data_IF_558509717838
#
_entry.id   IF_558509717838
#
_cell.length_a   1.000
_cell.length_b   1.000
_cell.length_c   1.000
_cell.angle_alpha   90.00
_cell.angle_beta   90.00
_cell.angle_gamma   90.00
#
_symmetry.space_group_name_H-M   'P 1'
#
loop_
_entity.id
_entity.type
_entity.pdbx_description
1 polymer ?
#
# COMPACT_ATOMS: atom_id res chain seq x y z
N UNK A 1 -16.20 2.56 -19.23
CA UNK A 1 -16.45 2.76 -18.26
C UNK A 1 -15.27 3.35 -17.68
N UNK A 2 -15.68 3.79 -17.27
CA UNK A 2 -15.01 4.43 -16.73
C UNK A 2 -14.32 3.84 -15.67
N UNK A 3 -12.62 4.17 -15.98
CA UNK A 3 -11.80 3.78 -14.85
C UNK A 3 -12.47 5.00 -13.83
N UNK A 4 -12.57 3.76 -12.83
CA UNK A 4 -12.68 4.84 -11.61
C UNK A 4 -11.35 5.80 -11.37
N UNK A 5 -11.49 6.58 -11.95
CA UNK A 5 -10.95 8.08 -10.90
C UNK A 5 -11.49 7.90 -10.04
N UNK A 6 -10.68 7.37 -9.20
CA UNK A 6 -10.66 7.25 -7.76
C UNK A 6 -11.70 9.02 -7.60
N UNK A 7 -12.69 8.90 -7.23
CA UNK A 7 -13.56 10.31 -7.31
C UNK A 7 -12.10 10.86 -5.75
N UNK A 8 -11.87 11.93 -6.06
CA UNK A 8 -10.99 12.31 -5.04
C UNK A 8 -12.61 12.82 -4.05
N UNK A 9 -13.03 12.49 -3.60
CA UNK A 9 -14.04 12.64 -2.75
C UNK A 9 -13.24 13.10 -1.18
N UNK A 10 -13.68 14.66 -1.50
CA UNK A 10 -13.12 15.35 0.07
C UNK A 10 -14.32 15.45 0.87
N UNK A 11 -13.56 14.51 2.60
CA UNK A 11 -14.85 14.50 3.04
C UNK A 11 -14.72 15.30 4.45
N UNK A 12 -15.36 16.15 5.39
CA UNK A 12 -14.90 16.99 6.59
C UNK A 12 -15.48 15.89 7.33
N UNK A 13 -14.12 15.99 8.07
CA UNK A 13 -14.26 15.28 9.74
C UNK A 13 -16.12 14.87 10.26
N UNK A 14 -16.92 15.80 10.22
CA UNK A 14 -18.30 15.92 10.51
C UNK A 14 -19.15 15.06 9.65
N UNK A 15 -19.02 15.10 8.25
CA UNK A 15 -19.51 14.30 7.21
C UNK A 15 -18.81 12.76 7.41
N UNK A 16 -18.07 12.61 7.64
CA UNK A 16 -17.70 11.47 7.78
C UNK A 16 -18.34 10.82 8.83
N UNK A 17 -18.09 11.55 10.45
CA UNK A 17 -18.62 10.90 11.60
C UNK A 17 -19.88 10.47 11.48
N UNK A 18 -21.03 11.38 10.76
CA UNK A 18 -22.37 10.73 10.21
C UNK A 18 -22.49 9.84 9.23
N UNK A 19 -21.24 9.67 8.24
CA UNK A 19 -21.77 8.52 7.77
C UNK A 19 -20.96 7.20 8.61
N UNK A 20 -20.63 6.98 9.24
CA UNK A 20 -20.00 5.77 10.15
C UNK A 20 -20.62 5.87 10.96
N UNK A 21 -21.57 6.81 11.94
CA UNK A 21 -21.99 7.25 13.34
C UNK A 21 -20.91 6.70 14.43
N UNK A 22 -19.74 7.35 13.72
CA UNK A 22 -19.33 7.92 15.18
C UNK A 22 -18.82 8.80 15.67
N UNK A 23 -18.23 9.65 16.88
CA UNK A 23 -18.47 10.52 17.09
C UNK A 23 -17.12 11.19 16.72
N UNK A 24 -16.83 12.47 16.10
CA UNK A 24 -15.86 13.34 15.47
C UNK A 24 -14.46 13.01 16.35
N UNK A 25 -15.03 12.97 17.90
CA UNK A 25 -13.90 13.13 18.50
C UNK A 25 -13.16 11.61 18.21
N UNK A 26 -13.72 10.52 17.99
CA UNK A 26 -12.82 9.04 17.74
C UNK A 26 -12.40 9.53 16.15
N UNK A 27 -12.65 10.23 15.19
CA UNK A 27 -11.70 10.32 14.39
C UNK A 27 -10.31 10.89 14.67
N UNK A 28 -10.57 12.06 15.47
CA UNK A 28 -9.36 12.86 16.03
C UNK A 28 -8.56 11.77 17.42
N UNK A 29 -9.24 10.98 17.80
CA UNK A 29 -8.61 10.16 18.36
C UNK A 29 -7.30 9.02 17.26
N UNK A 30 -7.93 8.63 16.23
CA UNK A 30 -7.31 7.71 15.32
C UNK A 30 -6.38 8.38 14.67
N UNK A 31 -6.52 9.64 14.24
CA UNK A 31 -5.46 10.66 13.75
C UNK A 31 -4.64 11.01 14.70
N UNK A 32 -4.69 11.33 15.85
CA UNK A 32 -3.26 11.44 17.31
C UNK A 32 -3.02 10.09 16.92
N UNK A 33 -3.51 8.93 17.00
CA UNK A 33 -2.24 7.25 17.07
C UNK A 33 -1.62 7.42 16.06
N UNK A 34 -2.27 7.59 14.44
CA UNK A 34 -1.50 7.65 13.46
C UNK A 34 -2.11 6.77 12.84
N UNK A 35 -2.69 6.76 12.67
CA UNK A 35 -4.30 5.43 11.69
C UNK A 35 -4.19 6.22 10.91
N UNK A 36 -4.86 6.97 11.43
CA UNK A 36 -5.16 8.09 9.88
C UNK A 36 -4.48 9.15 10.01
N UNK A 37 -4.34 9.55 8.66
CA UNK A 37 -3.56 10.89 8.26
C UNK A 37 -4.78 11.49 6.94
N UNK A 38 -5.41 12.53 7.26
CA UNK A 38 -6.82 13.34 6.19
C UNK A 38 -5.52 14.68 6.33
N UNK A 39 -5.72 14.77 4.66
CA UNK A 39 -5.23 15.93 4.31
C UNK A 39 -5.68 17.20 4.74
N UNK A 40 -4.85 18.31 5.03
CA UNK A 40 -5.48 19.68 5.14
C UNK A 40 -5.83 20.57 4.19
N UNK A 41 -6.96 21.23 4.00
CA UNK A 41 -6.95 22.62 3.09
C UNK A 41 -5.72 23.99 3.94
N UNK A 42 -5.99 25.00 3.16
CA UNK A 42 -5.13 25.60 3.39
C UNK A 42 -5.57 26.55 4.80
N UNK A 43 -6.90 26.54 4.73
CA UNK A 43 -7.41 26.61 6.51
C UNK A 43 -7.43 25.92 7.60
N UNK A 44 -6.50 24.43 7.38
CA UNK A 44 -6.21 23.97 8.02
C UNK A 44 -7.61 22.90 8.20
N UNK A 45 -8.61 22.75 7.37
CA UNK A 45 -9.23 21.79 7.52
C UNK A 45 -8.97 20.58 7.46
N UNK A 46 -9.65 19.62 7.89
CA UNK A 46 -9.24 17.79 7.75
C UNK A 46 -10.21 18.10 6.04
N UNK A 47 -9.39 17.24 5.80
CA UNK A 47 -10.57 16.44 4.29
C UNK A 47 -9.66 14.96 4.29
N UNK A 48 -11.33 14.04 3.92
CA UNK A 48 -10.75 12.12 4.02
C UNK A 48 -10.88 12.06 2.40
N UNK A 49 -9.99 11.61 1.81
CA UNK A 49 -10.64 11.11 1.13
C UNK A 49 -10.78 10.06 1.00
N UNK A 50 -11.87 8.93 -0.80
CA UNK A 50 -11.96 8.12 -0.23
C UNK A 50 -11.35 6.62 0.15
N UNK A 51 -9.80 7.01 -0.28
CA UNK A 51 -8.78 6.03 0.80
C UNK A 51 -8.99 6.14 1.66
N UNK A 52 -9.07 7.21 2.76
CA UNK A 52 -9.09 7.53 4.30
C UNK A 52 -10.15 6.55 4.32
N UNK A 53 -11.32 7.00 4.04
CA UNK A 53 -12.53 5.84 4.65
C UNK A 53 -12.63 4.51 4.00
N UNK A 54 -11.61 3.91 3.24
CA UNK A 54 -11.92 2.69 3.30
C UNK A 54 -10.83 2.14 4.39
N UNK A 55 -9.75 3.22 4.62
CA UNK A 55 -9.02 3.03 6.11
C UNK A 55 -9.54 2.86 7.03
N UNK A 56 -10.28 3.71 7.13
CA UNK A 56 -11.27 3.89 8.43
C UNK A 56 -12.31 2.62 8.47
N UNK A 57 -12.89 2.00 7.34
CA UNK A 57 -13.93 1.05 7.36
C UNK A 57 -12.79 -0.12 7.94
N UNK A 58 -12.02 -0.60 7.41
CA UNK A 58 -10.88 -1.24 8.27
C UNK A 58 -10.89 -1.61 9.29
N UNK A 59 -10.75 -0.18 9.93
CA UNK A 59 -10.13 0.45 11.03
C UNK A 59 -11.12 0.01 12.17
N UNK A 60 -12.67 0.53 11.73
CA UNK A 60 -13.54 0.31 12.31
C UNK A 60 -14.30 -1.14 12.84
N UNK A 61 -14.03 -2.17 11.49
CA UNK A 61 -14.55 -3.62 11.90
C UNK A 61 -13.57 -4.22 12.87
N UNK A 62 -12.22 -4.02 12.84
CA UNK A 62 -11.40 -4.17 13.88
C UNK A 62 -11.57 -4.00 15.16
N UNK A 63 -11.73 -2.54 15.05
CA UNK A 63 -12.42 -2.05 16.69
C UNK A 63 -13.51 -2.44 16.78
N UNK A 64 -14.86 -2.26 16.28
CA UNK A 64 -16.31 -2.81 16.34
C UNK A 64 -16.25 -4.25 16.51
N UNK A 65 -16.23 -4.77 15.16
CA UNK A 65 -16.77 -5.86 15.30
C UNK A 65 -15.77 -6.72 16.00
N UNK A 66 -14.72 -7.09 15.76
CA UNK A 66 -13.35 -7.59 16.53
C UNK A 66 -12.89 -7.17 17.74
N UNK A 67 -12.84 -6.52 18.58
CA UNK A 67 -12.95 -5.72 19.68
C UNK A 67 -11.33 -5.96 19.78
N UNK A 68 -10.64 -5.28 18.58
CA UNK A 68 -9.33 -4.96 19.03
C UNK A 68 -8.91 -3.76 19.44
N UNK A 69 -8.45 -3.32 19.74
CA UNK A 69 -7.82 -1.80 20.73
C UNK A 69 -6.83 -1.19 19.81
N UNK A 70 -6.85 -0.22 19.94
CA UNK A 70 -6.23 0.65 19.22
C UNK A 70 -4.53 0.25 18.82
N UNK A 71 -4.05 -0.03 19.89
CA UNK A 71 -2.37 -0.61 19.38
C UNK A 71 -2.27 -1.72 18.73
N UNK A 72 -3.39 -2.82 18.68
CA UNK A 72 -3.58 -3.96 17.69
C UNK A 72 -3.77 -3.79 16.66
N UNK A 73 -4.17 -2.04 16.51
CA UNK A 73 -5.28 -2.31 14.93
C UNK A 73 -3.54 -1.56 14.41
N UNK A 74 -3.14 -0.60 15.21
CA UNK A 74 -1.51 -0.17 14.62
C UNK A 74 -0.44 -1.16 14.32
N UNK A 75 -0.70 -2.16 15.06
CA UNK A 75 0.17 -3.30 14.45
C UNK A 75 -0.16 -3.89 13.38
N UNK A 76 -1.98 -4.41 13.17
CA UNK A 76 -2.29 -4.98 12.25
C UNK A 76 -2.13 -3.89 10.69
N UNK A 77 -2.61 -2.72 10.91
CA UNK A 77 -2.07 -1.86 9.75
C UNK A 77 -0.79 -1.80 9.06
N UNK A 78 0.17 -1.77 10.32
CA UNK A 78 1.68 -2.25 9.82
C UNK A 78 1.86 -3.21 9.31
N UNK A 79 1.14 -4.47 9.71
CA UNK A 79 1.67 -5.88 9.25
C UNK A 79 0.83 -5.90 7.44
N UNK A 80 -0.42 -5.16 7.38
CA UNK A 80 -1.07 -5.17 6.07
C UNK A 80 -0.37 -4.18 4.94
N UNK A 81 0.15 -3.13 5.83
CA UNK A 81 1.29 -2.47 4.78
C UNK A 81 2.32 -3.07 4.35
N UNK A 82 3.08 -3.39 5.32
CA UNK A 82 4.37 -4.79 4.90
C UNK A 82 3.54 -5.63 4.00
N UNK A 83 3.19 -5.72 4.37
CA UNK A 83 2.03 -7.42 2.99
C UNK A 83 2.22 -6.91 1.97
N UNK A 84 1.79 -5.75 1.56
CA UNK A 84 1.30 -5.27 0.53
C UNK A 84 2.33 -4.83 -0.32
N UNK A 85 3.10 -4.24 0.45
CA UNK A 85 4.70 -4.09 -0.10
C UNK A 85 5.58 -5.09 -1.03
N UNK A 86 5.22 -6.08 0.46
CA UNK A 86 6.24 -7.95 -0.12
C UNK A 86 5.46 -8.12 -1.49
N UNK A 87 3.64 -8.09 -1.04
CA UNK A 87 3.26 -8.55 -2.62
C UNK A 87 3.78 -7.39 -4.09
N UNK A 88 3.84 -6.30 -3.73
CA UNK A 88 4.35 -5.19 -4.93
C UNK A 88 5.81 -5.90 -5.65
N UNK A 89 6.40 -6.28 -4.79
CA UNK A 89 8.07 -6.80 -4.84
C UNK A 89 7.97 -8.07 -5.47
N UNK A 90 7.44 -9.22 -4.85
CA UNK A 90 6.76 -10.24 -5.78
C UNK A 90 6.37 -9.97 -7.13
N UNK A 91 5.56 -8.95 -7.38
CA UNK A 91 4.47 -8.81 -9.01
C UNK A 91 5.72 -8.20 -9.36
N UNK A 92 6.14 -7.46 -8.73
CA UNK A 92 7.97 -7.04 -9.86
C UNK A 92 8.78 -7.99 -10.24
N UNK A 93 8.75 -8.90 -9.39
CA UNK A 93 10.06 -10.01 -9.42
C UNK A 93 9.80 -10.80 -10.47
N UNK A 94 8.13 -11.39 -10.53
CA UNK A 94 7.54 -12.09 -11.54
C UNK A 94 7.43 -11.19 -13.28
N UNK A 95 6.96 -10.28 -12.78
CA UNK A 95 6.90 -9.76 -14.47
C UNK A 95 8.29 -9.29 -14.79
N UNK A 96 9.68 -9.51 -14.00
CA UNK A 96 10.50 -9.19 -14.66
C UNK A 96 11.42 -10.32 -15.10
N UNK A 97 11.26 -11.94 -14.48
CA UNK A 97 11.40 -13.28 -14.98
C UNK A 97 10.56 -12.98 -16.25
N UNK A 98 9.13 -12.92 -15.98
CA UNK A 98 8.38 -12.77 -17.33
C UNK A 98 9.51 -12.32 -18.78
N UNK A 99 9.53 -11.32 -18.51
CA UNK A 99 10.04 -10.28 -19.29
C UNK A 99 11.33 -10.92 -20.04
N UNK A 100 12.24 -11.33 -18.85
CA UNK A 100 13.17 -11.72 -19.27
C UNK A 100 13.25 -13.40 -20.25
N UNK A 101 12.58 -14.40 -19.62
CA UNK A 101 11.76 -15.45 -19.97
C UNK A 101 11.15 -15.24 -21.34
N UNK A 102 10.37 -14.44 -21.84
CA UNK A 102 10.03 -14.00 -23.44
C UNK A 102 11.14 -13.53 -24.07
N UNK A 103 12.16 -12.19 -23.76
CA UNK A 103 12.81 -11.83 -24.26
C UNK A 103 13.91 -13.22 -25.13
N UNK A 104 14.29 -14.18 -24.35
CA UNK A 104 14.94 -15.45 -24.48
C UNK A 104 14.09 -16.48 -25.44
N UNK A 105 13.27 -16.55 -25.24
CA UNK A 105 12.03 -16.97 -26.27
C UNK A 105 12.16 -16.66 -27.80
N UNK A 106 12.28 -15.33 -27.70
CA UNK A 106 11.99 -14.47 -29.09
C UNK A 106 13.65 -14.50 -29.37
N UNK A 107 14.07 -14.52 -28.44
CA UNK A 107 15.73 -14.36 -29.36
C UNK A 107 16.14 -15.91 -30.03
N UNK A 108 15.50 -16.90 -28.97
CA UNK A 108 15.72 -18.68 -29.56
C UNK A 108 15.03 -18.75 -31.02
N UNK A 109 13.35 -17.88 -30.70
CA UNK A 109 12.66 -17.90 -31.98
C UNK A 109 12.99 -17.33 -33.52
N UNK A 110 14.00 -16.00 -33.22
CA UNK A 110 14.07 -15.33 -34.27
C UNK A 110 15.39 -16.43 -35.16
N UNK A 111 15.90 -17.50 -34.56
CA UNK A 111 16.79 -18.42 -35.27
C UNK A 111 18.09 -17.97 -34.91
N UNK A 112 18.31 -16.95 -34.50
CA UNK A 112 19.70 -17.10 -34.07
C UNK A 112 20.84 -17.81 -33.60
N UNK A 113 21.64 -18.18 -34.82
CA UNK A 113 22.57 -19.14 -33.94
C UNK A 113 23.14 -19.38 -33.14
N UNK A 114 23.30 -17.74 -32.50
CA UNK A 114 23.63 -17.48 -30.94
C UNK A 114 23.01 -17.58 -29.97
N UNK A 115 22.82 -18.85 -29.94
CA UNK A 115 22.50 -19.93 -29.05
C UNK A 115 23.25 -19.42 -27.59
N UNK A 116 24.16 -19.09 -27.43
CA UNK A 116 25.09 -18.70 -26.50
C UNK A 116 24.64 -17.51 -26.13
N UNK A 117 23.39 -17.26 -25.38
CA UNK A 117 23.56 -15.80 -24.75
C UNK A 117 24.24 -15.70 -23.54
N UNK A 118 25.67 -14.96 -23.43
CA UNK A 118 26.12 -15.14 -22.09
C UNK A 118 25.45 -15.07 -21.03
N UNK A 119 25.22 -15.83 -20.15
CA UNK A 119 24.41 -15.15 -18.95
C UNK A 119 25.15 -14.51 -18.19
N UNK A 120 24.13 -13.27 -18.31
CA UNK A 120 24.28 -12.25 -17.24
C UNK A 120 24.49 -12.72 -16.08
N UNK A 121 25.21 -12.39 -15.16
CA UNK A 121 25.10 -12.84 -13.74
C UNK A 121 24.01 -11.84 -13.04
N UNK A 122 23.02 -12.73 -12.43
CA UNK A 122 22.69 -11.56 -11.84
C UNK A 122 23.00 -10.49 -11.39
N UNK A 123 22.99 -9.56 -11.34
CA UNK A 123 23.06 -8.30 -10.07
C UNK A 123 22.66 -8.82 -8.83
N UNK A 124 23.58 -8.89 -8.16
CA UNK A 124 23.80 -9.44 -6.36
C UNK A 124 22.81 -8.54 -5.82
N UNK A 125 21.69 -8.57 -5.27
CA UNK A 125 20.82 -7.86 -4.86
C UNK A 125 21.61 -7.13 -3.26
N UNK A 126 21.15 -5.41 -3.77
CA UNK A 126 22.12 -4.85 -2.63
C UNK A 126 21.74 -5.09 -1.49
N UNK A 127 23.20 -5.09 -1.14
CA UNK A 127 23.84 -5.66 0.30
C UNK A 127 22.94 -4.62 1.78
N UNK A 128 22.48 -5.69 2.21
CA UNK A 128 21.62 -5.07 3.71
C UNK A 128 22.55 -3.37 4.01
N UNK A 129 21.83 -2.53 4.80
CA UNK A 129 22.97 -1.51 5.88
C UNK A 129 23.51 -2.78 6.80
N UNK A 130 24.76 -2.49 6.62
CA UNK A 130 25.60 -3.12 7.67
C UNK A 130 24.49 -2.61 8.87
N UNK A 131 24.57 -3.54 9.67
CA UNK A 131 24.08 -3.07 11.37
C UNK A 131 24.77 -2.80 11.82
N UNK A 132 25.01 -1.47 12.16
CA UNK A 132 25.75 -0.26 12.58
C UNK A 132 25.71 -1.03 14.46
N UNK A 133 26.71 -1.67 14.60
CA UNK A 133 26.58 -2.05 16.36
C UNK A 133 26.82 -1.11 17.09
N UNK A 134 26.07 -0.64 18.29
CA UNK A 134 26.53 0.67 18.69
C UNK A 134 27.52 0.57 19.26
#
# INVERSE_FOLDING_TARGET
>A
MATKRKSKGAYMISAVAEMYEIHPQTLRLYEREGLLKPSRTEGNTRLYTDEDLERLEFILNLARDLGVNIAGIAIILQMRERMEEMNRQMQSFVEYVRTEMLARVQAAASGSSAAIVPIRKPVAPPRPPATRKP
#
